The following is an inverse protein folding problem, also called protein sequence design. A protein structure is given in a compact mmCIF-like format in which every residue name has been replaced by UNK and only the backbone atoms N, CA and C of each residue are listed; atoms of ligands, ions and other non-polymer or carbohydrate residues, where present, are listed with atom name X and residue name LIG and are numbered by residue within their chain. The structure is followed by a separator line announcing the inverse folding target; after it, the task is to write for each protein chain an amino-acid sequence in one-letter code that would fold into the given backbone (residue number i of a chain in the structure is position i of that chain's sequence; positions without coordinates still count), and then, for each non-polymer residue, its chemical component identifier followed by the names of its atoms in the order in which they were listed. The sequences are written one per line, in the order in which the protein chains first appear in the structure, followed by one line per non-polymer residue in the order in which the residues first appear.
data_IF_408931831867
#
_entry.id   IF_408931831867
#
_cell.length_a   1.000
_cell.length_b   1.000
_cell.length_c   1.000
_cell.angle_alpha   90.00
_cell.angle_beta   90.00
_cell.angle_gamma   90.00
#
_symmetry.space_group_name_H-M   'P 1'
#
loop_
_entity.id
_entity.type
_entity.pdbx_description
1 polymer ?
#
# COMPACT_ATOMS: atom_id res chain seq x y z
N UNK A 1 -21.18 12.08 10.23
CA UNK A 1 -21.94 11.87 8.43
C UNK A 1 -21.52 10.43 7.86
N UNK A 2 -22.46 10.03 6.97
CA UNK A 2 -22.00 8.66 6.66
C UNK A 2 -21.22 8.88 5.47
N UNK A 3 -20.21 8.06 5.53
CA UNK A 3 -19.03 7.69 4.95
C UNK A 3 -19.33 6.84 4.03
N UNK A 4 -19.60 7.21 2.52
CA UNK A 4 -19.86 5.79 1.58
C UNK A 4 -18.60 5.48 0.87
N UNK A 5 -18.36 3.98 0.72
CA UNK A 5 -17.10 3.56 0.11
C UNK A 5 -17.20 4.22 -1.46
N UNK A 6 -16.19 4.72 -1.75
CA UNK A 6 -15.99 5.61 -3.36
C UNK A 6 -15.87 4.06 -3.88
N UNK A 7 -16.84 3.73 -5.24
CA UNK A 7 -16.48 2.57 -6.33
C UNK A 7 -16.46 3.45 -7.52
N UNK A 8 -14.72 2.58 -7.97
CA UNK A 8 -14.04 3.32 -8.61
C UNK A 8 -14.77 3.85 -10.39
N UNK A 9 -15.31 4.20 -10.71
CA UNK A 9 -16.09 4.43 -11.97
C UNK A 9 -14.38 3.97 -12.90
N UNK A 10 -13.21 4.11 -12.77
CA UNK A 10 -12.60 4.06 -13.79
C UNK A 10 -11.08 3.41 -13.09
N UNK A 11 -11.14 1.89 -12.70
CA UNK A 11 -10.04 1.70 -11.79
C UNK A 11 -8.78 1.49 -12.69
N UNK A 12 -8.24 1.62 -13.94
CA UNK A 12 -7.25 1.42 -14.84
C UNK A 12 -6.20 2.83 -14.56
N UNK A 13 -7.21 3.97 -14.44
CA UNK A 13 -6.73 5.04 -14.46
C UNK A 13 -6.14 5.70 -12.77
N UNK A 14 -7.14 5.04 -12.04
CA UNK A 14 -6.59 5.45 -10.64
C UNK A 14 -5.73 4.52 -9.52
N UNK A 15 -5.90 3.61 -9.98
CA UNK A 15 -5.61 2.21 -8.67
C UNK A 15 -4.35 2.21 -9.13
N UNK A 16 -3.59 1.72 -10.25
CA UNK A 16 -2.04 1.60 -10.21
C UNK A 16 -1.14 3.13 -9.87
N UNK A 17 -1.62 4.21 -10.47
CA UNK A 17 -1.01 5.20 -9.71
C UNK A 17 -1.27 5.25 -8.13
N UNK A 18 -1.97 4.89 -7.59
CA UNK A 18 -2.08 4.74 -5.79
C UNK A 18 -1.30 3.82 -5.34
N UNK A 19 -1.01 2.42 -5.96
CA UNK A 19 -0.32 1.26 -5.78
C UNK A 19 1.14 2.04 -5.62
N UNK A 20 1.33 2.64 -6.64
CA UNK A 20 2.99 2.70 -7.23
C UNK A 20 3.36 3.79 -6.10
N UNK A 21 2.46 5.11 -5.78
CA UNK A 21 2.64 5.87 -4.62
C UNK A 21 2.85 5.56 -3.65
N UNK A 22 1.89 4.24 -3.07
CA UNK A 22 1.97 4.04 -1.55
C UNK A 22 3.25 3.13 -2.01
N UNK A 23 3.57 1.92 -2.76
CA UNK A 23 4.82 1.48 -2.39
C UNK A 23 5.95 2.41 -2.44
N UNK A 24 5.98 3.42 -3.47
CA UNK A 24 7.13 4.56 -3.21
C UNK A 24 7.20 4.90 -1.73
N UNK A 25 6.33 5.58 -1.07
CA UNK A 25 5.83 6.19 0.31
C UNK A 25 6.53 4.79 1.36
N UNK A 26 6.09 3.91 0.90
CA UNK A 26 6.36 2.45 1.82
C UNK A 26 8.18 2.70 2.34
N UNK A 27 8.66 2.36 0.60
CA UNK A 27 9.99 2.33 0.97
C UNK A 27 10.73 3.78 1.09
N UNK A 28 10.07 4.54 0.95
CA UNK A 28 10.69 6.05 1.83
C UNK A 28 10.38 6.33 3.26
N UNK A 29 9.58 6.12 4.02
CA UNK A 29 9.15 5.94 5.16
C UNK A 29 10.01 4.72 6.07
N UNK A 30 10.39 3.87 5.32
CA UNK A 30 10.98 2.50 5.63
C UNK A 30 12.81 3.01 5.78
N UNK A 31 13.09 3.59 4.43
CA UNK A 31 14.20 4.15 4.77
C UNK A 31 14.88 4.86 5.74
N UNK A 32 13.49 6.15 5.83
CA UNK A 32 13.57 7.36 6.87
C UNK A 32 13.83 6.33 8.49
N UNK A 33 13.14 5.40 8.52
CA UNK A 33 13.07 4.44 9.85
C UNK A 33 14.54 4.45 9.95
N UNK A 34 14.64 3.74 9.15
CA UNK A 34 16.10 2.46 9.04
C UNK A 34 17.31 3.34 9.50
N UNK A 35 17.27 4.72 8.86
CA UNK A 35 18.40 5.68 8.59
C UNK A 35 18.17 6.23 10.57
N UNK A 36 17.18 6.21 10.99
CA UNK A 36 16.84 7.18 12.61
C UNK A 36 17.36 5.63 13.14
N UNK A 37 17.25 4.16 13.66
CA UNK A 37 17.54 3.02 13.70
C UNK A 37 19.36 2.90 13.67
N UNK A 38 19.51 3.78 13.02
CA UNK A 38 21.11 3.30 12.12
C UNK A 38 21.11 1.81 12.04
N UNK A 39 20.64 0.91 11.24
CA UNK A 39 20.48 -0.30 10.82
C UNK A 39 21.59 -0.30 9.74
N UNK A 40 22.44 -1.14 10.08
CA UNK A 40 23.58 -1.67 9.14
C UNK A 40 23.00 -2.45 7.85
N UNK A 41 22.72 -2.13 7.02
CA UNK A 41 22.27 -2.46 5.56
C UNK A 41 23.49 -2.94 4.83
N UNK A 42 25.04 -2.09 5.04
CA UNK A 42 25.89 -2.43 4.08
C UNK A 42 26.79 -3.35 3.15
N UNK A 43 26.44 -4.88 4.03
CA UNK A 43 26.39 -5.63 3.15
C UNK A 43 25.14 -6.09 2.13
N UNK A 44 24.02 -5.65 2.40
CA UNK A 44 22.56 -6.18 1.67
C UNK A 44 22.68 -5.47 0.36
N UNK A 45 22.48 -5.95 -0.56
CA UNK A 45 22.15 -5.61 -2.00
C UNK A 45 21.08 -4.40 -1.97
N UNK A 46 21.43 -3.84 -3.37
CA UNK A 46 19.89 -3.09 -3.36
C UNK A 46 18.62 -3.57 -3.31
N UNK A 47 17.94 -4.66 -4.06
CA UNK A 47 16.73 -5.29 -3.86
C UNK A 47 16.99 -5.45 -2.51
N UNK A 48 17.55 -6.55 -1.74
CA UNK A 48 17.54 -6.82 -0.35
C UNK A 48 17.27 -5.32 0.24
N UNK A 49 17.91 -4.52 0.61
CA UNK A 49 17.63 -3.14 1.04
C UNK A 49 16.16 -2.95 0.88
N UNK A 50 15.77 -2.82 -0.94
CA UNK A 50 14.68 -1.77 -1.21
C UNK A 50 13.45 -2.79 -0.30
N UNK A 51 13.73 -4.19 -0.35
CA UNK A 51 12.61 -5.56 0.39
C UNK A 51 12.33 -5.04 1.57
N UNK A 52 13.48 -4.68 2.20
CA UNK A 52 13.52 -4.45 3.79
C UNK A 52 12.55 -3.28 4.28
N UNK A 53 13.34 -2.06 3.47
CA UNK A 53 13.06 -0.68 3.56
C UNK A 53 11.05 -0.79 3.10
N UNK A 54 10.48 -1.38 1.81
CA UNK A 54 9.23 -1.97 2.16
C UNK A 54 8.87 -2.24 3.05
N UNK A 55 9.27 -3.11 3.67
CA UNK A 55 8.54 -4.42 4.59
C UNK A 55 8.32 -3.19 6.22
N UNK A 56 9.75 -2.57 6.29
CA UNK A 56 9.34 -1.62 7.67
C UNK A 56 8.38 -0.54 7.17
N UNK A 57 8.46 0.10 5.82
CA UNK A 57 7.69 1.00 5.78
C UNK A 57 5.97 0.69 5.46
N UNK A 58 5.78 -0.32 4.90
CA UNK A 58 4.12 -0.60 5.34
C UNK A 58 4.12 -1.12 6.67
N UNK A 59 4.93 -1.70 7.22
CA UNK A 59 4.83 -2.25 8.82
C UNK A 59 4.56 -0.62 9.33
N UNK A 60 5.05 0.52 9.04
CA UNK A 60 4.75 1.50 9.78
C UNK A 60 3.43 2.37 9.51
N UNK A 61 3.25 1.88 8.18
CA UNK A 61 2.29 3.10 7.45
C UNK A 61 0.89 2.66 8.23
N UNK A 62 0.63 1.36 8.45
CA UNK A 62 -0.18 0.60 8.91
C UNK A 62 -0.98 1.13 10.13
N UNK A 63 0.35 2.29 11.10
CA UNK A 63 0.18 3.02 12.21
C UNK A 63 -0.84 4.11 12.07
N UNK A 64 -0.66 4.42 10.93
CA UNK A 64 -1.62 5.68 10.75
C UNK A 64 -2.79 5.81 10.75
N UNK A 65 -3.33 4.96 10.06
CA UNK A 65 -5.08 4.34 10.38
C UNK A 65 -5.46 3.95 11.43
N UNK A 66 -4.35 2.97 11.92
CA UNK A 66 -4.83 2.78 13.55
C UNK A 66 -4.75 3.82 14.69
N UNK A 67 -3.71 4.66 14.75
CA UNK A 67 -3.77 5.77 15.68
C UNK A 67 -5.12 7.00 15.47
N UNK A 68 -4.95 7.18 14.29
CA UNK A 68 -6.56 7.77 13.46
C UNK A 68 -7.43 7.49 14.49
N UNK A 69 -7.91 5.92 14.54
CA UNK A 69 -9.21 4.84 14.61
C UNK A 69 -9.26 5.26 16.10
N UNK A 70 -7.87 4.72 16.50
CA UNK A 70 -7.70 4.38 18.22
C UNK A 70 -7.89 6.21 18.86
N UNK A 71 -7.56 7.29 18.29
CA UNK A 71 -7.82 8.41 18.45
C UNK A 71 -8.99 9.10 18.63
N UNK A 72 -10.24 8.15 18.13
CA UNK A 72 -11.75 8.37 17.62
C UNK A 72 -11.92 9.47 16.72
N UNK A 73 -10.69 9.74 15.75
CA UNK A 73 -10.87 11.00 14.76
C UNK A 73 -10.98 10.48 13.55
N UNK A 74 -10.90 9.08 13.04
CA UNK A 74 -11.20 8.77 11.75
C UNK A 74 -11.49 9.07 10.54
N UNK A 75 -11.07 9.89 9.37
CA UNK A 75 -11.99 9.96 8.72
C UNK A 75 -11.38 10.32 7.33
N UNK A 76 -12.10 10.36 6.23
CA UNK A 76 -11.09 10.67 4.47
C UNK A 76 -10.35 11.83 4.72
N UNK A 77 -10.74 13.19 5.79
CA UNK A 77 -10.16 13.97 5.58
C UNK A 77 -8.96 13.88 6.51
N UNK A 78 -9.19 13.23 7.92
CA UNK A 78 -7.79 13.14 9.00
C UNK A 78 -6.56 12.01 8.22
N UNK A 79 -7.51 11.31 7.46
CA UNK A 79 -6.19 10.41 6.33
C UNK A 79 -5.39 11.11 5.58
N UNK A 80 -6.10 12.06 4.67
CA UNK A 80 -5.59 12.38 3.35
C UNK A 80 -4.91 13.28 4.03
N UNK A 81 -4.84 14.24 5.19
CA UNK A 81 -3.54 15.21 5.98
C UNK A 81 -2.58 14.52 6.51
N UNK A 82 -3.18 13.36 7.24
CA UNK A 82 -1.91 12.10 7.86
C UNK A 82 -1.20 11.71 6.77
N UNK A 83 -1.32 11.48 5.32
CA UNK A 83 -0.80 10.85 4.12
C UNK A 83 -0.15 12.22 3.62
N UNK A 84 -0.60 13.36 3.19
CA UNK A 84 0.34 14.23 2.70
C UNK A 84 0.92 15.03 4.17
N UNK A 85 0.78 14.79 5.30
CA UNK A 85 1.96 14.75 5.99
C UNK A 85 3.18 14.00 6.07
N UNK A 86 2.46 12.38 5.73
CA UNK A 86 4.14 11.38 5.99
C UNK A 86 4.53 11.53 4.43
N UNK A 87 3.84 12.40 3.11
CA UNK A 87 4.59 12.19 1.93
C UNK A 87 5.20 13.80 2.29
N UNK A 88 4.96 14.83 2.73
CA UNK A 88 6.05 15.80 2.87
C UNK A 88 7.13 15.94 3.60
N UNK A 89 7.20 14.97 4.99
CA UNK A 89 8.41 14.34 5.62
C UNK A 89 9.19 13.60 4.96
N UNK A 90 8.69 12.45 4.06
CA UNK A 90 9.51 11.87 3.33
C UNK A 90 9.58 12.23 1.83
N UNK A 91 9.46 13.61 1.36
CA UNK A 91 9.66 14.13 -0.03
C UNK A 91 10.75 14.27 -0.39
N UNK A 92 11.90 14.03 0.14
CA UNK A 92 13.42 14.27 -0.86
C UNK A 92 13.69 12.74 -0.75
N UNK A 93 13.24 11.84 0.17
CA UNK A 93 13.65 10.49 -0.12
C UNK A 93 12.62 9.92 -1.29
N UNK A 94 11.47 9.87 -1.51
CA UNK A 94 10.57 9.77 -2.27
C UNK A 94 11.15 10.07 -3.89
N UNK A 95 11.61 11.94 -4.02
CA UNK A 95 11.88 12.12 -5.14
C UNK A 95 13.57 11.68 -5.33
N UNK A 96 14.35 11.24 -4.48
CA UNK A 96 15.31 10.40 -4.74
C UNK A 96 15.26 8.81 -4.86
N UNK A 97 14.29 8.22 -4.40
CA UNK A 97 13.75 7.14 -4.62
C UNK A 97 13.74 6.93 -6.79
N UNK A 98 13.09 7.83 -6.67
CA UNK A 98 11.81 8.02 -7.97
C UNK A 98 13.21 8.25 -9.29
N UNK A 99 13.76 9.00 -8.93
CA UNK A 99 14.80 9.21 -9.72
C UNK A 99 15.59 8.29 -10.17
N UNK A 100 15.90 7.14 -8.78
CA UNK A 100 16.79 5.87 -8.60
C UNK A 100 16.42 4.91 -9.24
N UNK A 101 14.98 4.86 -9.52
CA UNK A 101 13.85 3.68 -10.10
C UNK A 101 14.27 4.33 -11.50
N UNK A 102 13.86 5.17 -12.07
CA UNK A 102 14.21 5.45 -13.44
C UNK A 102 15.78 5.55 -14.19
N UNK A 103 16.56 5.90 -13.39
CA UNK A 103 17.44 4.79 -13.84
C UNK A 103 17.92 3.69 -13.79
N UNK A 104 17.40 3.04 -12.82
CA UNK A 104 17.60 1.57 -12.87
C UNK A 104 17.35 0.88 -14.11
N UNK A 105 15.52 1.26 -14.45
CA UNK A 105 14.83 0.82 -15.51
C UNK A 105 15.37 0.98 -16.76
N UNK A 106 16.34 2.17 -16.85
CA UNK A 106 16.30 2.22 -18.38
C UNK A 106 17.78 1.66 -18.30
N UNK A 107 18.70 1.48 -16.84
CA UNK A 107 19.87 0.70 -17.42
C UNK A 107 19.25 -0.87 -17.85
N UNK A 108 18.36 -1.14 -16.70
CA UNK A 108 17.57 -3.07 -16.91
C UNK A 108 17.55 -2.84 -18.77
N UNK A 109 17.09 -2.09 -19.28
CA UNK A 109 16.73 -2.07 -20.58
C UNK A 109 17.66 -2.26 -21.28
N UNK A 110 18.88 -1.89 -21.33
CA UNK A 110 20.28 -2.09 -21.97
C UNK A 110 20.97 -3.18 -21.57
N UNK A 111 20.84 -4.19 -20.59
CA UNK A 111 21.45 -5.41 -20.70
C UNK A 111 21.17 -6.41 -21.54
N UNK A 112 21.99 -7.21 -21.61
CA UNK A 112 21.40 -8.50 -22.50
C UNK A 112 21.21 -9.58 -21.48
N UNK A 113 19.90 -9.77 -21.47
CA UNK A 113 19.50 -10.95 -20.68
C UNK A 113 19.48 -11.70 -21.73
N UNK A 114 19.94 -13.23 -21.02
CA UNK A 114 20.03 -14.39 -21.40
C UNK A 114 19.20 -15.43 -21.63
N UNK A 115 18.57 -16.03 -22.88
CA UNK A 115 17.40 -16.71 -23.04
C UNK A 115 16.18 -17.44 -21.65
N UNK A 116 17.21 -18.30 -20.44
CA UNK A 116 16.50 -18.08 -19.42
C UNK A 116 16.23 -17.14 -18.50
N UNK A 117 16.46 -15.78 -18.38
CA UNK A 117 16.07 -14.40 -18.23
C UNK A 117 14.52 -14.18 -18.69
N UNK A 118 14.85 -14.27 -20.27
CA UNK A 118 13.59 -13.93 -21.04
C UNK A 118 12.46 -14.98 -20.39
N UNK A 119 12.48 -16.07 -20.82
CA UNK A 119 11.86 -17.30 -19.99
C UNK A 119 11.15 -16.36 -18.45
N UNK A 120 11.84 -16.28 -17.57
CA UNK A 120 11.51 -16.24 -16.71
C UNK A 120 10.81 -14.72 -16.47
N UNK A 121 11.10 -13.24 -17.13
CA UNK A 121 10.57 -12.26 -17.31
C UNK A 121 9.17 -12.59 -17.65
N UNK A 122 9.10 -13.59 -18.94
CA UNK A 122 7.52 -13.43 -19.74
C UNK A 122 6.76 -14.44 -18.65
N UNK A 123 7.22 -15.04 -17.70
CA UNK A 123 6.38 -15.84 -16.65
C UNK A 123 6.06 -14.54 -16.11
N UNK A 124 6.30 -13.91 -15.11
CA UNK A 124 6.62 -12.98 -14.38
C UNK A 124 5.58 -12.04 -15.03
N UNK A 125 5.62 -11.37 -16.05
CA UNK A 125 4.87 -10.54 -16.88
C UNK A 125 3.28 -10.92 -16.74
N UNK A 126 3.23 -12.33 -17.29
CA UNK A 126 2.29 -12.87 -16.95
C UNK A 126 1.57 -13.08 -16.39
N UNK A 127 2.03 -13.25 -14.78
CA UNK A 127 1.58 -13.13 -13.25
C UNK A 127 1.03 -12.15 -13.40
N UNK A 128 1.71 -10.90 -13.71
CA UNK A 128 1.42 -9.67 -13.49
C UNK A 128 0.07 -8.89 -13.77
N UNK A 129 0.11 -9.90 -15.51
CA UNK A 129 -0.98 -8.78 -15.93
C UNK A 129 -1.80 -9.63 -15.39
N UNK A 130 -2.58 -11.15 -15.33
CA UNK A 130 -3.25 -11.85 -14.68
C UNK A 130 -3.97 -11.31 -13.61
N UNK A 131 -2.64 -10.72 -12.36
CA UNK A 131 -2.97 -10.29 -11.07
C UNK A 131 -3.41 -8.38 -11.63
N UNK A 132 -3.11 -7.76 -12.54
CA UNK A 132 -3.74 -6.45 -12.88
C UNK A 132 -4.77 -6.65 -13.81
N UNK A 133 -5.55 -7.69 -14.54
CA UNK A 133 -6.66 -7.92 -14.56
C UNK A 133 -7.62 -8.27 -13.65
N UNK A 134 -7.30 -9.12 -12.97
CA UNK A 134 -7.99 -9.02 -11.11
C UNK A 134 -8.03 -7.81 -10.72
N UNK A 135 -7.20 -7.09 -10.65
CA UNK A 135 -7.11 -5.73 -9.32
C UNK A 135 -8.37 -4.78 -9.83
N UNK A 136 -8.31 -4.74 -11.47
CA UNK A 136 -9.33 -3.79 -11.98
C UNK A 136 -10.94 -4.21 -11.94
N UNK A 137 -11.10 -5.15 -11.73
CA UNK A 137 -12.49 -6.12 -10.90
C UNK A 137 -13.00 -5.73 -9.87
N UNK A 138 -14.31 -5.40 -9.94
CA UNK A 138 -14.70 -5.41 -8.57
C UNK A 138 -14.68 -6.63 -7.31
N UNK A 139 -14.31 -6.08 -6.07
CA UNK A 139 -13.79 -7.22 -5.32
C UNK A 139 -14.80 -8.54 -4.98
N UNK A 140 -14.78 -9.73 -5.12
CA UNK A 140 -15.61 -10.41 -5.24
C UNK A 140 -14.88 -11.83 -4.33
N UNK A 141 -14.37 -11.79 -4.01
CA UNK A 141 -13.40 -12.89 -2.93
C UNK A 141 -14.31 -12.39 -1.61
N UNK A 142 -14.50 -13.80 -1.03
CA UNK A 142 -14.65 -14.44 0.27
C UNK A 142 -14.28 -13.20 1.36
N UNK A 143 -12.86 -13.42 1.62
CA UNK A 143 -12.36 -13.20 2.34
C UNK A 143 -11.82 -11.52 2.37
N UNK A 144 -12.28 -11.08 1.27
CA UNK A 144 -12.08 -9.20 0.77
C UNK A 144 -13.38 -8.73 1.37
N UNK A 145 -14.21 -10.06 0.64
CA UNK A 145 -16.08 -8.68 1.14
C UNK A 145 -15.96 -9.26 2.53
N UNK A 146 -15.82 -10.61 3.33
CA UNK A 146 -16.11 -10.48 4.73
C UNK A 146 -15.45 -9.81 5.82
N UNK A 147 -14.21 -9.73 5.53
CA UNK A 147 -13.54 -8.68 6.78
C UNK A 147 -12.35 -7.95 6.19
N UNK A 148 -11.56 -8.25 5.23
CA UNK A 148 -10.45 -7.43 4.60
C UNK A 148 -11.12 -5.62 4.47
N UNK A 149 -12.31 -5.78 4.08
CA UNK A 149 -12.65 -4.60 3.11
C UNK A 149 -13.86 -3.70 4.21
N UNK A 150 -14.67 -4.89 4.56
CA UNK A 150 -15.77 -4.89 5.92
C UNK A 150 -14.83 -4.33 7.25
N UNK A 151 -13.73 -4.80 8.03
CA UNK A 151 -13.68 -4.15 8.83
C UNK A 151 -13.03 -2.25 8.80
N UNK A 152 -12.26 -1.80 8.18
CA UNK A 152 -12.04 -0.83 7.86
C UNK A 152 -12.89 0.31 7.01
N UNK A 153 -13.88 -0.56 6.54
CA UNK A 153 -15.17 0.34 6.12
C UNK A 153 -16.03 0.45 6.97
N UNK A 154 -16.01 -0.09 8.22
CA UNK A 154 -16.77 0.12 9.72
C UNK A 154 -16.35 1.23 10.60
N UNK A 155 -14.84 0.75 10.70
CA UNK A 155 -13.91 1.76 11.32
C UNK A 155 -14.08 2.95 10.84
N UNK A 156 -14.05 3.75 9.41
CA UNK A 156 -14.33 4.99 9.04
C UNK A 156 -15.86 5.27 8.90
N UNK A 157 -17.05 4.18 8.68
CA UNK A 157 -17.85 4.87 9.44
C UNK A 157 -18.35 5.07 10.66
N UNK A 158 -17.93 4.88 11.53
CA UNK A 158 -18.17 5.09 13.07
C UNK A 158 -17.39 6.07 13.70
N UNK A 159 -16.13 6.58 12.74
CA UNK A 159 -15.21 7.58 13.63
C UNK A 159 -13.64 6.74 14.04
N UNK A 160 -13.76 5.70 14.59
CA UNK A 160 -12.89 4.77 15.03
C UNK A 160 -13.16 3.34 15.34
N UNK A 161 -12.44 3.16 16.17
CA UNK A 161 -12.79 1.39 16.69
C UNK A 161 -13.82 1.57 17.45
N UNK A 162 -14.84 0.52 16.81
CA UNK A 162 -16.09 0.02 17.64
C UNK A 162 -16.52 -1.72 17.38
N UNK A 163 -16.51 -2.24 18.21
CA UNK A 163 -16.81 -4.19 18.33
C UNK A 163 -17.91 -3.89 17.87
N UNK A 164 -17.35 -4.89 16.77
CA UNK A 164 -18.06 -5.98 15.70
C UNK A 164 -18.39 -6.89 16.28
N UNK A 165 -19.36 -7.43 16.70
CA UNK A 165 -19.77 -9.15 17.17
C UNK A 165 -20.09 -9.73 16.02
N UNK A 166 -20.53 -9.78 15.24
CA UNK A 166 -20.70 -10.18 13.92
C UNK A 166 -19.35 -10.34 13.09
N UNK A 167 -18.44 -9.91 13.54
CA UNK A 167 -17.02 -9.92 12.34
C UNK A 167 -15.92 -10.20 13.40
N UNK A 168 -15.94 -11.65 13.60
CA UNK A 168 -14.99 -12.11 14.86
C UNK A 168 -13.42 -12.21 14.22
N UNK A 169 -13.56 -11.63 13.63
CA UNK A 169 -12.12 -11.34 12.43
C UNK A 169 -11.29 -10.07 13.27
N UNK A 170 -12.37 -9.38 13.24
CA UNK A 170 -12.08 -7.66 13.47
C UNK A 170 -11.55 -7.56 14.93
N UNK A 171 -11.04 -8.82 15.49
CA UNK A 171 -10.71 -8.53 16.80
C UNK A 171 -8.97 -9.35 17.09
N UNK A 172 -8.52 -10.04 15.68
CA UNK A 172 -7.67 -10.28 15.21
C UNK A 172 -6.60 -8.93 14.78
N UNK A 173 -4.90 -8.96 14.94
CA UNK A 173 -3.88 -8.11 14.43
C UNK A 173 -4.31 -7.95 12.62
N UNK A 174 -5.14 -6.58 12.92
CA UNK A 174 -5.53 -6.22 11.30
C UNK A 174 -5.20 -4.85 10.84
N UNK A 175 -3.36 -5.00 11.14
CA UNK A 175 -2.37 -4.46 10.65
C UNK A 175 -2.45 -3.88 8.55
N UNK A 176 -2.90 -5.06 8.24
CA UNK A 176 -2.50 -5.10 6.62
C UNK A 176 -4.35 -4.11 6.38
N UNK A 177 -5.05 -4.65 7.38
CA UNK A 177 -6.59 -3.77 6.82
C UNK A 177 -6.83 -2.25 7.30
N UNK A 178 -5.83 -2.05 8.02
CA UNK A 178 -5.56 -0.25 8.52
C UNK A 178 -4.97 0.18 7.45
N UNK A 179 -4.16 -0.78 6.44
CA UNK A 179 -3.37 -0.13 5.11
C UNK A 179 -4.65 0.06 4.03
N UNK A 180 -5.49 -1.18 3.92
CA UNK A 180 -6.90 -1.36 3.07
C UNK A 180 -7.47 -0.05 3.18
N UNK A 181 -7.74 1.03 4.49
CA UNK A 181 -8.62 1.61 5.14
C UNK A 181 -7.85 2.13 4.38
N UNK A 182 -6.82 2.53 4.74
CA UNK A 182 -6.17 3.92 3.66
C UNK A 182 -6.48 4.52 2.43
N UNK A 183 -6.37 2.91 1.61
CA UNK A 183 -6.64 3.07 0.51
C UNK A 183 -8.10 3.26 -0.53
N UNK A 184 -9.06 2.37 0.68
CA UNK A 184 -10.34 2.45 0.11
C UNK A 184 -11.02 4.19 1.10
N UNK A 185 -10.17 4.61 1.74
CA UNK A 185 -10.64 6.19 2.02
C UNK A 185 -10.12 7.29 0.90
N UNK A 186 -9.08 7.13 0.15
CA UNK A 186 -8.49 8.25 -0.15
C UNK A 186 -9.17 8.19 -1.49
N UNK A 187 -9.46 7.00 -2.33
CA UNK A 187 -9.46 6.27 -3.46
C UNK A 187 -10.80 5.63 -3.69
N UNK A 188 -10.70 4.37 -3.86
CA UNK A 188 -11.54 3.36 -3.71
C UNK A 188 -11.69 1.63 -3.49
N UNK A 189 -12.71 1.11 -3.35
CA UNK A 189 -12.61 -0.72 -3.14
C UNK A 189 -11.58 -1.14 -3.77
N UNK A 190 -11.24 -0.84 -5.41
CA UNK A 190 -10.46 -1.66 -5.85
C UNK A 190 -9.15 -1.48 -5.72
N UNK A 191 -8.76 -0.32 -5.54
CA UNK A 191 -7.07 0.18 -4.97
C UNK A 191 -6.65 -0.62 -3.32
N UNK A 192 -8.17 -0.39 -3.00
CA UNK A 192 -7.71 -1.21 -1.73
C UNK A 192 -7.86 -2.92 -1.49
N UNK A 193 -8.35 -3.56 -2.32
CA UNK A 193 -8.29 -5.00 -2.73
C UNK A 193 -6.67 -5.65 -3.74
N UNK A 194 -5.88 -3.86 -4.13
CA UNK A 194 -4.91 -4.23 -4.73
C UNK A 194 -3.54 -4.30 -3.64
N UNK A 195 -3.70 -4.47 -2.18
CA UNK A 195 -2.93 -4.57 -1.39
C UNK A 195 -2.67 -5.97 -0.99
N UNK A 196 -4.22 -6.43 -1.11
CA UNK A 196 -4.17 -8.17 -1.19
C UNK A 196 -2.95 -8.86 -2.24
#
# INVERSE_FOLDING_TARGET
MSFAVPVSAVPILTDPPMLAALAVVAVATGRRALLWSQTPLHDASLAERTVFRAAVGFGLLQFVFFALAAAGVLSPHSLQIASLLVVALCGYDIALLSRGAARAGKEFLRQRIPALGWVLLLAAAAVLLCRFAYLLCPPVDYDGLFYHLTAPKRYLEQGGFVYLPALTCSNYPLGWEMLMGVCLALVDDTSAKGVL
#
